data_IF_525246005949
#
_entry.id   IF_525246005949
#
_cell.length_a   1.000
_cell.length_b   1.000
_cell.length_c   1.000
_cell.angle_alpha   90.00
_cell.angle_beta   90.00
_cell.angle_gamma   90.00
#
_symmetry.space_group_name_H-M   'P 1'
#
loop_
_entity.id
_entity.type
_entity.pdbx_description
1 polymer ?
#
# COMPACT_ATOMS: atom_id res chain seq x y z
N UNK A 1 4.45 -9.02 9.12
CA UNK A 1 5.98 -8.84 8.11
C UNK A 1 6.03 -7.22 7.99
N UNK A 2 5.41 -6.13 7.31
CA UNK A 2 5.31 -5.37 7.38
C UNK A 2 5.50 -4.61 8.67
N UNK A 3 4.67 -4.46 9.63
CA UNK A 3 4.52 -3.55 11.24
C UNK A 3 6.08 -4.43 12.16
N UNK A 4 6.11 -5.59 11.41
CA UNK A 4 7.35 -6.17 12.54
C UNK A 4 8.39 -5.11 12.14
N UNK A 5 8.65 -5.19 10.16
CA UNK A 5 9.90 -4.24 9.88
C UNK A 5 9.82 -2.42 10.65
N UNK A 6 8.68 -2.42 10.54
CA UNK A 6 8.48 -0.97 11.49
C UNK A 6 8.80 -0.93 12.42
N UNK A 7 8.54 -1.66 13.32
CA UNK A 7 8.75 -1.54 15.04
C UNK A 7 10.33 -2.03 15.02
N UNK A 8 11.35 -2.85 13.70
CA UNK A 8 12.42 -3.32 14.38
C UNK A 8 13.05 -1.91 13.84
N UNK A 9 12.75 -0.93 12.96
CA UNK A 9 12.69 0.08 12.48
C UNK A 9 13.16 1.08 13.35
N UNK A 10 12.00 1.39 14.05
CA UNK A 10 11.95 2.04 15.18
C UNK A 10 12.88 1.90 16.41
N UNK A 11 13.14 0.40 16.62
CA UNK A 11 14.16 0.19 17.71
C UNK A 11 15.48 0.75 17.32
N UNK A 12 15.79 0.23 15.93
CA UNK A 12 17.02 1.01 15.67
C UNK A 12 16.83 2.48 15.39
N UNK A 13 16.47 3.06 15.26
CA UNK A 13 16.25 4.97 14.91
C UNK A 13 16.99 5.23 16.71
N UNK A 14 15.93 4.28 18.10
CA UNK A 14 16.13 5.10 19.26
C UNK A 14 17.77 5.07 19.76
N UNK A 15 18.01 3.57 18.81
CA UNK A 15 19.32 3.29 19.47
C UNK A 15 20.32 4.03 18.68
N UNK A 16 20.53 4.24 17.49
CA UNK A 16 21.22 5.40 16.92
C UNK A 16 20.92 6.51 17.56
N UNK A 17 20.28 7.18 17.56
CA UNK A 17 19.70 8.38 18.52
C UNK A 17 20.50 8.48 20.08
N UNK A 18 20.67 7.32 20.99
CA UNK A 18 21.04 7.38 22.03
C UNK A 18 22.32 6.95 21.90
N UNK A 19 22.63 6.43 20.97
CA UNK A 19 24.55 5.99 21.04
C UNK A 19 25.27 7.69 20.30
N UNK A 20 24.59 8.43 19.61
CA UNK A 20 24.89 9.71 19.22
C UNK A 20 24.29 10.80 20.38
N UNK A 21 24.05 10.71 21.34
CA UNK A 21 23.77 11.21 22.48
C UNK A 21 25.01 10.77 23.29
N UNK A 22 25.57 10.00 23.63
CA UNK A 22 26.91 9.21 24.81
C UNK A 22 28.00 9.65 24.00
N UNK A 23 27.85 9.72 22.35
CA UNK A 23 29.07 9.48 21.51
C UNK A 23 29.72 11.37 22.07
N UNK A 24 28.79 12.01 22.48
CA UNK A 24 29.00 13.53 22.65
C UNK A 24 28.66 14.12 24.22
N UNK A 25 28.23 12.76 24.86
CA UNK A 25 28.88 13.24 26.56
C UNK A 25 30.22 12.57 26.73
N UNK A 26 31.08 14.14 27.23
CA UNK A 26 32.35 14.11 27.39
C UNK A 26 32.76 13.32 28.91
N UNK A 27 31.99 12.79 29.12
CA UNK A 27 31.75 11.26 30.48
C UNK A 27 32.37 10.17 29.76
N UNK A 28 33.81 10.07 29.06
CA UNK A 28 34.29 9.10 28.22
C UNK A 28 35.02 8.25 29.52
N UNK A 29 34.35 6.90 30.03
CA UNK A 29 35.20 6.25 30.27
C UNK A 29 34.11 5.03 30.23
N UNK A 30 34.62 3.86 29.16
CA UNK A 30 34.17 2.36 29.11
C UNK A 30 32.83 2.45 28.28
N UNK A 31 31.85 3.36 27.87
CA UNK A 31 30.58 3.40 27.33
C UNK A 31 30.72 2.04 26.48
N UNK A 32 30.71 1.19 26.07
CA UNK A 32 30.64 0.01 25.27
C UNK A 32 28.93 0.01 24.58
N UNK A 33 28.71 0.84 24.25
CA UNK A 33 27.30 0.57 23.20
C UNK A 33 27.45 -0.38 22.53
N UNK A 34 26.32 -1.15 22.63
CA UNK A 34 25.94 -2.33 21.21
C UNK A 34 25.94 -1.81 20.28
N UNK A 35 26.78 -1.89 19.31
CA UNK A 35 26.90 -1.09 17.95
C UNK A 35 25.36 -1.97 16.86
N UNK A 36 24.66 -2.45 17.32
CA UNK A 36 23.39 -3.31 17.05
C UNK A 36 22.27 -3.77 17.72
N UNK A 37 21.33 -3.92 17.18
CA UNK A 37 20.07 -4.04 18.01
C UNK A 37 20.18 -5.38 19.00
N UNK A 38 20.00 -5.75 20.53
CA UNK A 38 20.37 -6.90 21.30
C UNK A 38 19.50 -7.90 20.72
N UNK A 39 19.50 -8.96 21.01
CA UNK A 39 19.07 -10.38 20.07
C UNK A 39 18.03 -10.76 21.25
N UNK A 40 16.74 -10.72 20.55
CA UNK A 40 15.58 -10.71 21.51
C UNK A 40 15.16 -12.11 21.66
N UNK A 41 15.19 -12.86 22.83
CA UNK A 41 14.84 -14.24 23.02
C UNK A 41 13.66 -14.78 22.30
N UNK A 42 12.53 -13.65 22.38
CA UNK A 42 10.83 -14.07 21.50
C UNK A 42 10.79 -14.03 20.35
N UNK A 43 11.88 -13.49 19.47
CA UNK A 43 12.03 -13.43 18.07
C UNK A 43 12.80 -14.30 17.97
N UNK A 44 12.35 -14.82 15.93
CA UNK A 44 13.30 -16.01 15.50
C UNK A 44 15.05 -15.63 15.91
N UNK A 45 15.18 -16.53 15.02
CA UNK A 45 17.09 -15.87 14.68
C UNK A 45 17.38 -15.31 13.25
N UNK A 46 16.24 -15.65 12.43
CA UNK A 46 16.04 -14.65 11.14
C UNK A 46 15.70 -13.51 11.88
N UNK A 47 14.87 -13.12 12.47
CA UNK A 47 14.42 -11.53 12.83
C UNK A 47 15.50 -11.08 13.42
N UNK A 48 16.27 -11.82 14.20
CA UNK A 48 17.17 -10.97 14.68
C UNK A 48 18.28 -10.30 14.20
N UNK A 49 18.90 -11.45 13.18
CA UNK A 49 19.18 -11.47 11.86
C UNK A 49 19.29 -9.84 11.11
N UNK A 50 18.10 -9.40 11.12
CA UNK A 50 17.24 -8.92 10.20
C UNK A 50 17.73 -7.52 11.06
N UNK A 51 17.50 -7.57 12.05
CA UNK A 51 17.68 -6.59 12.76
C UNK A 51 19.16 -6.02 13.26
N UNK A 52 19.75 -7.17 13.71
CA UNK A 52 21.12 -6.94 13.38
C UNK A 52 22.19 -6.00 12.32
N UNK A 53 21.42 -6.75 10.69
CA UNK A 53 21.49 -6.05 9.74
C UNK A 53 21.45 -4.37 9.43
N UNK A 54 20.62 -4.22 10.39
CA UNK A 54 19.94 -2.91 10.19
C UNK A 54 21.26 -1.67 9.93
N UNK A 55 21.59 -2.41 11.44
CA UNK A 55 23.04 -1.94 12.20
C UNK A 55 24.47 -1.40 10.91
N UNK A 56 24.05 -2.00 9.67
CA UNK A 56 25.18 -2.09 9.07
C UNK A 56 24.96 -1.51 7.62
N UNK A 57 23.68 -0.48 7.78
CA UNK A 57 23.68 0.20 6.54
C UNK A 57 24.06 1.65 7.16
N UNK A 58 24.47 2.38 6.48
CA UNK A 58 25.05 4.02 6.23
C UNK A 58 23.96 4.56 6.61
N UNK A 59 24.48 5.83 7.04
CA UNK A 59 23.23 6.60 7.40
C UNK A 59 22.50 7.31 6.44
N UNK A 60 23.12 7.39 5.21
CA UNK A 60 22.37 7.12 3.53
C UNK A 60 21.38 6.20 3.29
N UNK A 61 21.82 4.94 3.39
CA UNK A 61 21.37 3.60 3.00
C UNK A 61 19.92 3.40 4.29
N UNK A 62 20.78 3.62 5.23
CA UNK A 62 19.10 3.94 6.49
C UNK A 62 17.79 5.00 6.32
N UNK A 63 18.84 5.80 5.81
CA UNK A 63 17.34 7.49 5.58
C UNK A 63 16.89 7.09 4.37
N UNK A 64 17.45 6.74 3.19
CA UNK A 64 16.48 5.95 1.71
C UNK A 64 15.58 4.94 2.48
N UNK A 65 16.17 3.85 3.25
CA UNK A 65 15.12 2.33 3.82
C UNK A 65 13.71 3.00 4.61
N UNK A 66 14.18 4.07 5.59
CA UNK A 66 12.93 4.50 6.11
C UNK A 66 12.13 5.56 5.38
N UNK A 67 12.45 6.36 4.76
CA UNK A 67 11.98 6.82 3.30
C UNK A 67 11.04 5.87 2.37
N UNK A 68 11.60 4.78 2.07
CA UNK A 68 10.55 3.99 1.37
C UNK A 68 9.55 3.27 2.20
N UNK A 69 9.73 2.67 3.11
CA UNK A 69 9.09 2.75 4.32
C UNK A 69 7.98 3.17 4.89
N UNK A 70 8.02 4.57 5.05
CA UNK A 70 7.18 5.80 5.33
C UNK A 70 6.63 5.91 3.88
N UNK A 71 7.02 5.69 2.80
CA UNK A 71 6.46 6.03 1.74
C UNK A 71 5.08 4.81 1.18
N UNK A 72 5.81 3.74 1.62
CA UNK A 72 4.59 2.43 1.40
C UNK A 72 3.82 2.67 2.53
N UNK A 73 4.11 3.15 3.90
CA UNK A 73 2.97 3.08 4.90
C UNK A 73 1.66 3.83 4.79
N UNK A 74 2.11 5.14 4.13
CA UNK A 74 1.26 6.16 3.86
C UNK A 74 0.17 5.40 2.55
N UNK A 75 0.85 4.75 1.43
CA UNK A 75 -0.33 4.18 0.63
C UNK A 75 -0.74 2.76 0.98
N UNK A 76 -0.33 2.69 2.10
CA UNK A 76 -1.07 1.07 2.35
C UNK A 76 -1.95 1.77 3.32
N UNK A 77 -2.05 3.14 4.02
CA UNK A 77 -3.04 3.63 4.84
C UNK A 77 -4.56 4.42 3.85
N UNK A 78 -3.92 5.16 2.84
CA UNK A 78 -4.60 5.61 1.46
C UNK A 78 -5.62 4.29 0.86
N UNK A 79 -4.98 3.40 0.92
CA UNK A 79 -5.93 1.83 0.37
C UNK A 79 -6.87 1.60 1.52
N UNK A 80 -6.58 1.28 2.71
CA UNK A 80 -7.30 0.69 3.55
C UNK A 80 -8.39 1.95 4.11
N UNK A 81 -8.23 3.14 3.80
CA UNK A 81 -9.83 4.48 4.02
C UNK A 81 -10.46 4.48 2.64
N UNK A 82 -9.81 3.59 1.84
CA UNK A 82 -10.58 3.18 0.51
C UNK A 82 -11.95 2.24 0.67
N UNK A 83 -11.59 1.42 1.59
CA UNK A 83 -12.56 -0.13 2.25
C UNK A 83 -13.85 0.64 2.56
N UNK A 84 -14.89 0.17 2.47
CA UNK A 84 -16.23 0.18 2.98
C UNK A 84 -15.99 0.49 4.43
N UNK A 85 -17.11 1.10 5.07
CA UNK A 85 -16.83 1.35 5.99
C UNK A 85 -17.48 0.45 7.28
N UNK A 86 -17.75 -1.24 6.72
CA UNK A 86 -17.87 -2.20 7.92
C UNK A 86 -17.11 -2.44 8.97
N UNK A 87 -16.38 -1.90 9.11
CA UNK A 87 -14.92 -2.12 9.99
C UNK A 87 -14.91 -0.70 11.00
N UNK A 88 -14.75 -0.77 12.69
CA UNK A 88 -14.79 0.18 13.47
C UNK A 88 -13.17 0.18 13.62
N UNK A 89 -12.33 0.99 12.41
CA UNK A 89 -11.04 1.14 12.52
C UNK A 89 -10.37 2.32 13.46
N UNK A 90 -9.59 1.13 14.69
CA UNK A 90 -9.09 1.47 15.97
C UNK A 90 -7.96 2.47 15.67
N UNK A 91 -7.40 2.66 14.09
CA UNK A 91 -5.92 3.13 13.42
C UNK A 91 -6.59 4.87 12.81
N UNK A 92 -7.91 5.36 13.10
CA UNK A 92 -8.09 6.51 12.96
C UNK A 92 -7.87 7.72 13.88
N UNK A 93 -7.42 7.02 15.41
CA UNK A 93 -6.94 8.29 16.50
C UNK A 93 -5.48 8.71 16.10
N UNK A 94 -4.55 8.29 15.44
CA UNK A 94 -3.47 8.94 15.35
C UNK A 94 -2.93 9.28 14.07
N UNK A 95 -4.07 10.14 13.31
CA UNK A 95 -4.00 11.18 12.38
C UNK A 95 -3.96 12.32 12.60
N UNK A 96 -3.37 13.61 12.63
CA UNK A 96 -3.68 14.67 12.88
C UNK A 96 -4.01 15.17 11.53
N UNK A 97 -4.98 16.41 11.19
CA UNK A 97 -5.52 16.66 9.83
C UNK A 97 -4.01 17.52 9.32
N UNK A 98 -3.90 16.72 8.13
CA UNK A 98 -2.98 17.41 7.45
C UNK A 98 -3.59 17.60 5.81
N UNK A 99 -4.26 19.05 5.84
CA UNK A 99 -4.57 19.79 4.63
C UNK A 99 -4.62 19.11 3.71
N UNK A 100 -6.12 18.86 3.21
CA UNK A 100 -6.98 18.80 2.31
C UNK A 100 -7.53 19.53 1.65
N UNK A 101 -6.30 20.10 0.44
CA UNK A 101 -6.78 21.07 -0.25
C UNK A 101 -7.27 20.14 -1.68
N UNK A 102 -8.24 19.28 -1.69
CA UNK A 102 -8.54 18.85 -3.20
C UNK A 102 -9.98 18.05 -2.98
N UNK A 103 -11.16 18.71 -2.26
CA UNK A 103 -12.33 18.17 -1.48
C UNK A 103 -13.02 19.05 -2.43
N UNK A 104 -12.89 19.31 -3.85
CA UNK A 104 -13.88 20.01 -4.07
C UNK A 104 -14.12 18.71 -5.63
N UNK A 105 -15.15 18.74 -5.71
CA UNK A 105 -15.96 17.53 -6.84
C UNK A 105 -16.35 15.82 -6.84
N UNK A 106 -16.44 15.44 -5.68
CA UNK A 106 -17.03 13.68 -5.88
C UNK A 106 -18.62 13.58 -5.50
N UNK A 107 -19.59 14.32 -6.20
CA UNK A 107 -20.90 14.47 -6.32
C UNK A 107 -20.78 12.80 -7.31
N UNK A 108 -21.02 11.61 -6.26
CA UNK A 108 -21.44 10.17 -6.44
C UNK A 108 -22.47 9.65 -7.15
N UNK A 109 -23.35 10.72 -7.72
CA UNK A 109 -24.65 10.30 -7.97
C UNK A 109 -25.03 10.21 -9.42
N UNK A 110 -23.47 9.78 -10.17
CA UNK A 110 -23.75 9.15 -12.00
C UNK A 110 -23.43 8.04 -11.81
N UNK A 111 -24.40 6.95 -12.27
CA UNK A 111 -23.84 5.91 -12.26
C UNK A 111 -23.11 5.14 -13.40
N UNK A 112 -21.99 4.87 -12.92
CA UNK A 112 -21.10 4.32 -14.21
C UNK A 112 -20.88 3.21 -15.21
N UNK A 113 -22.48 3.15 -15.85
CA UNK A 113 -23.27 2.47 -16.28
C UNK A 113 -24.01 3.32 -16.98
N UNK A 114 -23.47 2.84 -18.84
CA UNK A 114 -24.37 3.95 -19.60
C UNK A 114 -25.64 3.16 -19.77
N UNK A 115 -27.01 3.74 -20.04
CA UNK A 115 -28.41 3.18 -20.07
C UNK A 115 -28.09 2.19 -21.49
N UNK A 116 -28.49 1.14 -20.78
CA UNK A 116 -28.67 -0.11 -21.78
C UNK A 116 -30.33 0.67 -22.91
N UNK A 117 -29.83 0.36 -24.31
CA UNK A 117 -31.35 0.48 -25.04
C UNK A 117 -32.31 0.19 -25.03
N UNK A 118 -32.98 0.83 -24.75
CA UNK A 118 -34.64 0.22 -24.70
C UNK A 118 -35.14 -0.88 -25.96
N UNK A 119 -35.17 -2.17 -25.59
CA UNK A 119 -35.35 -3.26 -26.10
C UNK A 119 -37.07 -2.55 -27.17
N UNK A 120 -37.67 -1.35 -27.03
CA UNK A 120 -38.77 -0.70 -27.85
C UNK A 120 -38.23 -0.64 -29.37
N UNK A 121 -36.92 -0.84 -29.77
CA UNK A 121 -36.41 0.31 -31.37
C UNK A 121 -36.32 -1.56 -32.17
N UNK A 122 -37.21 -2.96 -31.52
CA UNK A 122 -37.12 -3.65 -32.79
C UNK A 122 -38.27 -3.52 -33.90
N UNK A 123 -37.74 -2.59 -34.85
CA UNK A 123 -38.69 -2.59 -36.11
C UNK A 123 -39.11 -4.11 -36.37
N UNK A 124 -40.63 -4.42 -36.78
CA UNK A 124 -40.71 -5.73 -37.12
C UNK A 124 -39.77 -5.96 -38.14
N UNK A 125 -39.18 -7.05 -39.00
CA UNK A 125 -38.56 -7.36 -40.19
C UNK A 125 -39.80 -7.86 -41.22
N UNK A 126 -40.07 -7.47 -42.12
CA UNK A 126 -40.74 -7.53 -43.26
C UNK A 126 -40.47 -9.16 -43.84
N UNK A 127 -41.83 -9.79 -44.27
CA UNK A 127 -41.61 -11.21 -44.34
C UNK A 127 -40.63 -11.18 -45.66
N UNK A 128 -39.25 -12.19 -45.38
CA UNK A 128 -38.93 -11.71 -46.94
C UNK A 128 -39.22 -13.15 -47.63
N UNK A 129 -39.24 -12.27 -49.33
CA UNK A 129 -39.72 -12.67 -50.33
C UNK A 129 -39.02 -14.36 -50.33
N UNK A 130 -39.37 -15.64 -50.81
CA UNK A 130 -39.10 -16.67 -51.27
C UNK A 130 -38.06 -16.73 -52.53
N UNK A 131 -37.80 -15.73 -52.61
CA UNK A 131 -36.74 -15.79 -54.41
C UNK A 131 -35.63 -15.63 -54.07
N UNK A 132 -35.34 -15.28 -52.43
CA UNK A 132 -33.75 -15.08 -51.99
C UNK A 132 -33.30 -16.89 -51.62
N UNK A 133 -34.02 -17.58 -51.57
CA UNK A 133 -33.81 -19.13 -51.04
C UNK A 133 -33.26 -19.91 -52.29
N UNK A 134 -33.35 -19.45 -53.51
CA UNK A 134 -32.39 -20.33 -55.20
C UNK A 134 -31.59 -19.98 -55.24
N UNK A 135 -30.78 -19.05 -54.07
CA UNK A 135 -28.92 -19.09 -54.69
C UNK A 135 -28.27 -19.82 -53.87
N UNK A 136 -28.57 -20.60 -52.91
CA UNK A 136 -27.25 -21.25 -51.90
C UNK A 136 -27.60 -22.63 -52.35
N UNK A 137 -27.86 -23.06 -53.34
CA UNK A 137 -27.13 -24.40 -53.75
C UNK A 137 -25.94 -24.64 -54.25
N UNK A 138 -25.12 -24.63 -53.67
CA UNK A 138 -23.67 -24.87 -53.84
C UNK A 138 -23.73 -26.51 -54.62
N UNK A 139 -22.85 -26.45 -55.95
CA UNK A 139 -22.73 -27.91 -56.69
C UNK A 139 -21.25 -28.57 -56.24
N UNK A 140 -21.82 -29.73 -55.46
CA UNK A 140 -20.24 -30.50 -55.40
C UNK A 140 -20.06 -31.29 -56.47
N UNK A 141 -18.73 -31.06 -57.02
CA UNK A 141 -17.98 -31.60 -58.24
C UNK A 141 -16.79 -31.43 -58.01
#
# INVERSE_FOLDING_TARGET
MFEELVMDLYDEVDRRENEAIWATSTLNGENVAVPFLPANPFLSATRNQGRQKLARFSRKEFAGLLTDVLCDARRRQKIASLRPLDTPNLNSFYNPPLLNENELELSDDEPIYDPVASDDDYAPIPPISQQFLQFLSFPTG
#
